data_IF_365758157003
#
_entry.id   IF_365758157003
#
_cell.length_a   1.000
_cell.length_b   1.000
_cell.length_c   1.000
_cell.angle_alpha   90.00
_cell.angle_beta   90.00
_cell.angle_gamma   90.00
#
_symmetry.space_group_name_H-M   'P 1'
#
loop_
_entity.id
_entity.type
_entity.pdbx_description
1 polymer ?
#
# COMPACT_ATOMS: atom_id res chain seq x y z
N UNK A 1 50.90 -10.73 -1.99
CA UNK A 1 50.10 -11.35 -2.27
C UNK A 1 48.66 -11.82 -1.19
N UNK A 2 47.61 -12.16 -1.45
CA UNK A 2 46.25 -11.73 -0.73
C UNK A 2 46.02 -12.92 -0.09
N UNK A 3 45.29 -12.89 1.35
CA UNK A 3 43.97 -13.53 0.66
C UNK A 3 42.56 -12.77 1.50
N UNK A 4 41.43 -12.45 0.42
CA UNK A 4 40.48 -13.17 1.12
C UNK A 4 39.82 -13.60 2.49
N UNK A 5 38.42 -13.31 2.76
CA UNK A 5 37.97 -12.69 2.54
C UNK A 5 36.75 -14.02 3.29
N UNK A 6 35.91 -13.11 3.57
CA UNK A 6 34.79 -14.25 4.74
C UNK A 6 33.73 -13.73 5.87
N UNK A 7 32.35 -13.12 5.24
CA UNK A 7 31.10 -13.16 6.13
C UNK A 7 30.91 -13.06 7.77
N UNK A 8 30.44 -12.10 7.84
CA UNK A 8 29.90 -11.57 9.31
C UNK A 8 28.66 -11.86 9.12
N UNK A 9 27.82 -12.90 9.50
CA UNK A 9 26.79 -13.15 10.15
C UNK A 9 27.01 -12.33 12.04
N UNK A 10 25.95 -11.50 12.01
CA UNK A 10 26.45 -11.21 13.50
C UNK A 10 24.98 -11.17 13.64
N UNK A 11 24.38 -12.20 14.63
CA UNK A 11 23.34 -11.91 15.81
C UNK A 11 23.86 -11.61 16.86
N UNK A 12 23.07 -10.21 17.50
CA UNK A 12 24.31 -9.68 18.71
C UNK A 12 23.02 -8.89 19.22
N UNK A 13 23.35 -9.95 20.94
CA UNK A 13 22.07 -9.18 21.88
C UNK A 13 22.49 -7.65 22.37
N UNK A 14 21.09 -7.45 22.87
CA UNK A 14 21.22 -6.32 23.69
C UNK A 14 22.36 -6.05 24.78
N UNK A 15 22.69 -5.43 25.32
CA UNK A 15 23.64 -4.84 26.70
C UNK A 15 23.69 -3.41 26.42
N UNK A 16 23.38 -2.15 27.42
CA UNK A 16 23.07 -1.24 27.36
C UNK A 16 24.66 -0.72 28.29
N UNK A 17 25.61 0.24 27.96
CA UNK A 17 26.33 0.28 28.97
C UNK A 17 27.39 1.94 28.09
N UNK A 18 27.04 3.05 28.53
CA UNK A 18 27.31 4.40 28.59
C UNK A 18 28.58 4.31 28.15
N UNK A 19 28.59 5.67 27.19
CA UNK A 19 29.77 7.02 27.53
C UNK A 19 28.78 8.02 26.77
N UNK A 20 28.44 9.23 27.78
CA UNK A 20 27.81 10.70 27.60
C UNK A 20 29.38 11.35 27.35
N UNK A 21 29.08 12.04 26.82
CA UNK A 21 30.28 13.34 25.75
C UNK A 21 30.11 14.11 27.21
N UNK A 22 31.12 14.80 26.80
CA UNK A 22 31.93 15.52 27.90
C UNK A 22 30.97 17.04 27.91
N UNK A 23 30.88 17.35 28.91
CA UNK A 23 29.88 18.29 29.45
C UNK A 23 30.34 19.80 29.17
N UNK A 24 30.81 20.64 28.64
CA UNK A 24 31.22 22.00 28.22
C UNK A 24 31.29 22.79 29.70
N UNK A 25 31.91 22.96 30.39
CA UNK A 25 31.51 24.08 31.42
C UNK A 25 30.59 25.58 30.95
N UNK A 26 29.73 25.67 31.56
CA UNK A 26 28.65 26.72 31.45
C UNK A 26 28.76 28.34 32.04
N UNK A 27 29.66 28.60 32.31
CA UNK A 27 30.04 29.68 33.64
C UNK A 27 30.54 30.48 32.39
N UNK A 28 30.32 30.60 31.70
CA UNK A 28 30.72 32.21 30.82
C UNK A 28 29.49 33.06 29.64
N UNK A 29 28.62 31.60 29.32
CA UNK A 29 27.82 32.16 28.60
C UNK A 29 26.45 32.65 28.98
N UNK A 30 26.81 33.41 29.37
CA UNK A 30 25.14 34.73 29.53
C UNK A 30 24.09 34.68 28.71
N UNK A 31 23.37 34.18 28.09
CA UNK A 31 21.94 33.87 27.15
C UNK A 31 21.83 35.66 27.61
N UNK A 32 21.60 36.08 25.99
CA UNK A 32 20.86 37.92 26.26
C UNK A 32 19.65 37.20 26.34
N UNK A 33 18.75 37.25 27.55
CA UNK A 33 17.42 37.28 27.92
C UNK A 33 16.91 38.29 26.92
N UNK A 34 15.81 38.02 25.86
CA UNK A 34 15.18 39.20 25.44
C UNK A 34 14.21 40.13 26.74
N UNK A 35 14.17 40.92 26.62
CA UNK A 35 13.53 41.75 27.71
C UNK A 35 11.79 41.11 27.59
N UNK A 36 11.19 40.59 26.68
CA UNK A 36 10.11 39.91 26.67
C UNK A 36 10.06 39.08 27.24
N UNK A 37 11.37 38.05 27.62
CA UNK A 37 10.65 36.86 28.37
C UNK A 37 10.66 37.36 30.03
N UNK A 38 11.26 38.29 30.28
CA UNK A 38 10.93 38.90 31.68
C UNK A 38 9.87 39.45 32.34
N UNK A 39 9.35 40.56 30.87
CA UNK A 39 8.19 40.97 31.06
C UNK A 39 6.70 39.68 31.27
N UNK A 40 6.80 38.51 30.25
CA UNK A 40 6.43 37.41 30.57
C UNK A 40 5.95 36.84 31.22
N UNK A 41 7.25 37.04 32.63
CA UNK A 41 6.75 36.25 34.08
C UNK A 41 6.60 37.26 34.60
N UNK A 42 6.83 38.32 35.48
CA UNK A 42 6.31 39.41 35.94
C UNK A 42 4.50 39.94 36.06
N UNK A 43 4.14 39.38 34.50
CA UNK A 43 2.37 39.77 34.33
C UNK A 43 1.37 38.42 34.68
N UNK A 44 1.76 37.89 35.87
CA UNK A 44 1.20 36.31 35.96
C UNK A 44 0.36 36.50 37.24
N UNK A 45 -0.12 37.95 37.34
CA UNK A 45 -1.62 38.11 38.61
C UNK A 45 -2.59 38.64 37.82
N UNK A 46 -2.57 39.09 36.58
CA UNK A 46 -3.86 38.84 35.50
C UNK A 46 -4.03 38.24 34.38
N UNK A 47 -3.99 36.78 34.39
CA UNK A 47 -4.62 36.24 33.45
C UNK A 47 -5.62 35.64 34.21
N UNK A 48 -6.76 36.81 33.54
CA UNK A 48 -8.48 36.22 33.61
C UNK A 48 -8.66 35.09 33.14
N UNK A 49 -9.28 34.36 34.72
CA UNK A 49 -9.78 32.66 34.29
C UNK A 49 -11.39 33.01 33.88
N UNK A 50 -11.70 34.06 33.20
CA UNK A 50 -12.69 33.76 32.28
C UNK A 50 -12.66 33.74 30.74
N UNK A 51 -11.37 33.37 30.16
CA UNK A 51 -11.33 33.44 28.81
C UNK A 51 -12.04 32.26 28.58
N UNK A 52 -12.92 32.51 27.30
CA UNK A 52 -13.91 31.55 27.17
C UNK A 52 -12.98 30.02 26.44
N UNK A 53 -13.64 29.08 26.69
CA UNK A 53 -13.03 27.55 26.00
C UNK A 53 -13.08 28.14 24.81
N UNK A 54 -11.41 27.76 23.81
CA UNK A 54 -10.92 27.86 22.92
C UNK A 54 -11.90 26.41 22.61
N UNK A 55 -12.74 26.68 22.48
CA UNK A 55 -13.44 25.39 21.48
C UNK A 55 -13.82 25.72 19.94
N UNK A 56 -12.73 26.20 19.06
CA UNK A 56 -13.16 26.45 17.09
C UNK A 56 -13.09 25.50 16.67
N UNK A 57 -12.26 24.43 17.34
CA UNK A 57 -12.19 23.23 16.62
C UNK A 57 -12.57 21.69 17.13
N UNK A 58 -13.72 20.66 16.19
CA UNK A 58 -14.40 19.74 16.91
C UNK A 58 -13.83 18.70 15.90
N UNK A 59 -13.86 17.60 16.98
CA UNK A 59 -13.34 16.30 16.18
C UNK A 59 -14.06 15.38 15.21
N UNK A 60 -13.66 15.19 14.11
CA UNK A 60 -15.00 14.96 12.67
C UNK A 60 -14.45 13.57 12.34
N UNK A 61 -14.89 12.86 12.15
CA UNK A 61 -15.07 11.62 11.72
C UNK A 61 -14.95 11.47 10.13
N UNK A 62 -15.01 11.40 9.04
CA UNK A 62 -14.61 11.25 7.67
C UNK A 62 -15.42 10.09 7.30
N UNK A 63 -16.54 10.45 6.30
CA UNK A 63 -17.41 9.72 5.80
C UNK A 63 -16.81 8.42 4.85
N UNK A 64 -16.39 8.99 3.84
CA UNK A 64 -15.62 8.64 3.24
C UNK A 64 -14.39 7.76 3.99
N UNK A 65 -13.36 8.20 4.52
CA UNK A 65 -11.98 7.30 4.69
C UNK A 65 -12.21 6.97 6.10
N UNK A 66 -13.19 7.09 7.08
CA UNK A 66 -12.81 6.98 8.54
C UNK A 66 -12.46 7.83 9.38
N UNK A 67 -11.11 8.58 8.87
CA UNK A 67 -10.28 9.14 9.97
C UNK A 67 -10.69 10.52 10.43
N UNK A 68 -10.50 10.35 11.77
CA UNK A 68 -10.78 11.75 12.72
C UNK A 68 -10.02 12.32 12.92
N UNK A 69 -9.95 13.68 12.55
CA UNK A 69 -9.32 15.16 12.67
C UNK A 69 -10.14 16.26 13.46
N UNK A 70 -9.57 16.93 13.86
CA UNK A 70 -9.81 18.24 13.94
C UNK A 70 -10.12 19.10 12.98
N UNK A 71 -11.73 19.90 13.19
CA UNK A 71 -11.66 21.49 12.04
C UNK A 71 -12.88 21.87 12.93
N UNK A 72 -12.90 23.19 12.06
CA UNK A 72 -13.43 24.22 12.60
C UNK A 72 -15.09 23.62 12.37
N UNK A 73 -16.20 23.90 13.17
CA UNK A 73 -17.57 23.98 12.89
C UNK A 73 -18.20 24.38 12.00
N UNK A 74 -17.52 25.60 11.64
CA UNK A 74 -17.64 26.61 10.13
C UNK A 74 -17.67 25.72 9.06
N UNK A 75 -16.40 25.43 8.98
CA UNK A 75 -15.50 24.32 8.10
C UNK A 75 -16.63 23.33 7.92
N UNK A 76 -16.48 22.36 8.74
CA UNK A 76 -18.22 21.19 8.67
C UNK A 76 -19.35 21.19 8.27
N UNK A 77 -19.59 22.56 8.34
CA UNK A 77 -20.90 23.02 7.86
C UNK A 77 -20.51 23.77 6.13
N UNK A 78 -19.60 24.29 6.34
CA UNK A 78 -19.55 24.12 4.68
C UNK A 78 -19.39 23.02 3.88
N UNK A 79 -18.74 22.09 4.40
CA UNK A 79 -18.58 20.97 3.26
C UNK A 79 -20.15 20.33 3.88
N UNK A 80 -20.55 19.97 4.71
CA UNK A 80 -21.80 19.16 4.65
C UNK A 80 -22.54 20.05 3.45
N UNK A 81 -22.85 21.47 3.32
CA UNK A 81 -23.56 22.09 2.38
C UNK A 81 -22.99 21.85 1.11
N UNK A 82 -21.57 21.28 0.95
CA UNK A 82 -21.44 21.08 -0.70
C UNK A 82 -21.36 19.67 -0.97
N UNK A 83 -21.68 18.45 -0.04
CA UNK A 83 -21.48 17.14 -0.61
C UNK A 83 -22.65 16.67 0.05
N UNK A 84 -23.57 17.25 -0.57
CA UNK A 84 -25.02 17.00 0.16
C UNK A 84 -25.11 16.03 1.49
N UNK A 85 -24.79 16.78 2.21
CA UNK A 85 -24.65 16.81 3.68
C UNK A 85 -23.68 16.16 4.46
N UNK A 86 -22.84 15.28 3.52
CA UNK A 86 -22.23 14.32 4.07
C UNK A 86 -20.96 15.33 4.55
N UNK A 87 -20.02 14.69 5.60
CA UNK A 87 -18.77 15.41 6.31
C UNK A 87 -18.06 14.61 5.89
N UNK A 88 -16.52 15.38 4.92
CA UNK A 88 -15.32 14.47 4.21
C UNK A 88 -14.38 15.90 4.56
N UNK A 89 -13.17 14.68 5.16
CA UNK A 89 -12.23 15.23 5.13
C UNK A 89 -11.25 16.42 4.03
N UNK A 90 -10.43 17.17 4.19
CA UNK A 90 -9.62 17.82 3.17
C UNK A 90 -9.22 16.98 2.29
N UNK A 91 -8.43 16.01 2.45
CA UNK A 91 -7.73 15.12 1.18
C UNK A 91 -9.16 14.49 0.53
N UNK A 92 -10.16 13.90 0.85
CA UNK A 92 -11.56 13.57 0.22
C UNK A 92 -11.84 14.66 -0.32
N UNK A 93 -12.03 15.76 0.32
CA UNK A 93 -12.73 17.14 -0.90
C UNK A 93 -11.73 17.13 -1.92
N UNK A 94 -10.39 17.57 -2.21
CA UNK A 94 -9.45 17.54 -3.52
C UNK A 94 -9.88 16.36 -4.39
N UNK A 95 -9.89 14.75 -3.79
CA UNK A 95 -10.11 13.80 -4.47
C UNK A 95 -11.47 13.96 -5.27
N UNK A 96 -12.49 14.56 -4.85
CA UNK A 96 -13.46 14.56 -5.26
C UNK A 96 -13.81 15.45 -6.03
N UNK A 97 -12.75 16.82 -5.52
CA UNK A 97 -13.24 17.61 -7.04
C UNK A 97 -12.14 17.19 -8.07
N UNK A 98 -11.09 16.34 -8.05
CA UNK A 98 -10.44 15.84 -9.27
C UNK A 98 -11.89 15.04 -10.06
N UNK A 99 -12.24 14.39 -9.53
CA UNK A 99 -13.39 13.26 -9.57
C UNK A 99 -14.20 13.69 -10.61
N UNK A 100 -14.87 14.54 -10.10
CA UNK A 100 -16.09 15.65 -10.59
C UNK A 100 -15.22 16.64 -11.79
N UNK A 101 -13.76 17.12 -12.10
CA UNK A 101 -13.09 17.40 -12.91
C UNK A 101 -13.14 16.87 -14.12
N UNK A 102 -12.85 15.10 -13.51
CA UNK A 102 -12.91 14.02 -14.97
C UNK A 102 -14.18 13.47 -15.60
N UNK A 103 -15.17 14.08 -14.86
CA UNK A 103 -16.70 13.08 -14.93
C UNK A 103 -17.57 14.38 -15.49
N UNK A 104 -17.18 15.52 -15.90
CA UNK A 104 -17.78 16.68 -16.74
C UNK A 104 -18.79 17.79 -15.35
N UNK A 105 -18.20 17.85 -13.97
CA UNK A 105 -18.17 18.61 -13.53
C UNK A 105 -19.57 18.27 -12.21
N UNK A 106 -19.55 16.99 -12.78
CA UNK A 106 -21.09 16.41 -11.33
C UNK A 106 -20.41 15.81 -10.19
N UNK A 107 -20.73 17.05 -9.07
CA UNK A 107 -20.21 16.90 -7.92
C UNK A 107 -20.73 15.67 -7.24
N UNK A 108 -22.05 15.33 -7.33
CA UNK A 108 -22.59 14.38 -6.65
C UNK A 108 -22.34 12.95 -7.08
N UNK A 109 -21.92 12.88 -8.34
CA UNK A 109 -21.41 11.67 -9.26
C UNK A 109 -20.23 11.13 -8.68
N UNK A 110 -19.33 12.35 -8.30
CA UNK A 110 -18.18 12.25 -7.88
C UNK A 110 -17.65 11.72 -6.67
N UNK A 111 -18.52 12.33 -6.03
CA UNK A 111 -18.68 12.33 -4.57
C UNK A 111 -18.78 10.19 -4.02
N UNK A 112 -19.96 10.00 -4.77
CA UNK A 112 -20.38 8.99 -4.92
C UNK A 112 -19.83 7.42 -5.07
N UNK A 113 -18.87 7.91 -6.57
CA UNK A 113 -17.24 7.34 -7.02
C UNK A 113 -16.46 7.09 -6.20
N UNK A 114 -15.89 8.60 -5.47
CA UNK A 114 -15.25 8.69 -4.71
C UNK A 114 -15.33 7.79 -2.76
N UNK A 115 -16.74 7.76 -2.10
CA UNK A 115 -16.88 7.10 -1.38
C UNK A 115 -16.92 5.61 -1.49
N UNK A 116 -17.00 5.05 -2.89
CA UNK A 116 -17.44 3.50 -3.04
C UNK A 116 -15.72 3.09 -3.31
N UNK A 117 -15.00 3.85 -4.05
CA UNK A 117 -13.43 3.34 -4.24
C UNK A 117 -12.64 3.86 -2.99
N UNK A 118 -12.35 4.80 -1.91
CA UNK A 118 -12.59 5.38 -0.71
C UNK A 118 -12.67 3.86 0.40
N UNK A 119 -13.95 3.55 0.57
CA UNK A 119 -14.65 2.61 1.15
C UNK A 119 -13.96 1.08 0.63
N UNK A 120 -13.71 0.53 -0.49
CA UNK A 120 -13.17 -0.10 -0.89
C UNK A 120 -11.46 -0.60 -0.43
N UNK A 121 -10.72 0.34 -0.72
CA UNK A 121 -9.37 0.73 -0.28
C UNK A 121 -9.67 0.57 1.39
N UNK A 122 -10.23 1.01 1.62
CA UNK A 122 -9.83 1.80 3.34
C UNK A 122 -10.58 -0.19 4.20
N UNK A 123 -11.09 -1.18 3.79
CA UNK A 123 -11.59 -2.21 4.02
C UNK A 123 -10.33 -3.33 3.34
N UNK A 124 -9.93 -3.20 2.26
CA UNK A 124 -8.97 -4.20 1.98
C UNK A 124 -7.58 -3.46 2.00
N UNK A 125 -7.36 -2.62 1.18
CA UNK A 125 -5.85 -2.12 0.48
C UNK A 125 -5.64 -1.47 2.41
N UNK A 126 -6.22 -0.97 3.15
CA UNK A 126 -5.21 -0.32 4.41
C UNK A 126 -5.27 -1.07 5.37
N UNK A 127 -7.11 -1.78 5.47
CA UNK A 127 -6.75 -2.70 6.40
C UNK A 127 -5.76 -4.04 6.50
N UNK A 128 -5.56 -4.23 5.55
CA UNK A 128 -4.71 -5.74 4.91
C UNK A 128 -3.60 -5.95 3.59
N UNK A 129 -3.21 -5.00 3.80
CA UNK A 129 -2.31 -4.57 2.79
C UNK A 129 -1.64 -5.88 1.75
N UNK A 130 -1.74 -7.43 2.35
CA UNK A 130 -1.57 -8.20 1.69
C UNK A 130 -2.50 -8.48 0.64
N UNK A 131 -3.75 -8.21 1.25
CA UNK A 131 -5.00 -8.41 0.36
C UNK A 131 -4.70 -7.97 -1.02
N UNK A 132 -4.43 -6.92 -0.89
CA UNK A 132 -4.09 -5.77 -2.33
C UNK A 132 -3.10 -6.89 -3.01
N UNK A 133 -1.80 -6.93 -2.77
CA UNK A 133 -1.44 -7.97 -3.77
C UNK A 133 -2.00 -8.82 -3.70
N UNK A 134 -2.59 -10.06 -3.39
CA UNK A 134 -3.34 -10.87 -3.64
C UNK A 134 -4.39 -10.75 -4.63
N UNK A 135 -5.20 -9.61 -4.43
CA UNK A 135 -6.44 -9.49 -5.64
C UNK A 135 -4.96 -8.97 -7.11
N UNK A 136 -4.30 -8.15 -6.98
CA UNK A 136 -3.28 -8.30 -8.03
C UNK A 136 -2.80 -9.49 -8.83
N UNK A 137 -2.47 -10.49 -8.04
CA UNK A 137 -2.00 -11.48 -7.87
C UNK A 137 -3.15 -12.58 -8.85
N UNK A 138 -4.09 -12.57 -8.26
CA UNK A 138 -5.57 -12.77 -8.89
C UNK A 138 -6.07 -12.51 -10.04
N UNK A 139 -5.79 -11.20 -10.42
CA UNK A 139 -6.10 -10.35 -11.41
C UNK A 139 -4.92 -10.60 -12.47
N UNK A 140 -3.66 -10.91 -12.68
CA UNK A 140 -2.81 -11.54 -13.12
C UNK A 140 -3.00 -12.64 -13.85
N UNK A 141 -3.10 -13.87 -13.01
CA UNK A 141 -4.04 -15.01 -13.12
C UNK A 141 -5.26 -15.16 -14.23
N UNK A 142 -6.78 -14.33 -13.67
CA UNK A 142 -7.00 -13.99 -14.44
C UNK A 142 -7.13 -13.41 -15.75
N UNK A 143 -6.07 -12.69 -16.14
CA UNK A 143 -5.77 -12.37 -17.33
C UNK A 143 -5.39 -13.07 -18.71
N UNK A 144 -4.46 -14.13 -18.00
CA UNK A 144 -3.78 -15.34 -18.48
C UNK A 144 -4.65 -16.31 -18.82
N UNK A 145 -5.70 -16.09 -18.22
CA UNK A 145 -6.66 -17.44 -18.67
C UNK A 145 -8.00 -16.39 -20.06
N UNK A 146 -8.29 -15.65 -19.58
CA UNK A 146 -9.62 -14.77 -20.05
C UNK A 146 -9.11 -13.88 -21.75
N UNK A 147 -7.42 -14.18 -21.46
CA UNK A 147 -6.59 -13.99 -23.04
C UNK A 147 -6.35 -15.21 -23.77
N UNK A 148 -6.39 -15.42 -24.72
CA UNK A 148 -6.27 -16.36 -25.54
C UNK A 148 -4.74 -16.77 -25.74
N UNK A 149 -4.38 -16.80 -24.66
CA UNK A 149 -3.05 -17.85 -24.70
C UNK A 149 -3.16 -19.59 -25.08
N UNK A 150 -4.07 -19.85 -25.52
CA UNK A 150 -3.93 -20.84 -25.84
C UNK A 150 -2.44 -21.15 -26.40
N UNK A 151 -1.66 -21.69 -25.84
CA UNK A 151 -0.01 -21.66 -25.51
C UNK A 151 -0.22 -22.22 -26.48
N UNK A 152 0.39 -21.01 -27.65
CA UNK A 152 1.54 -21.44 -29.18
C UNK A 152 2.77 -21.82 -27.51
N UNK A 153 2.93 -22.36 -26.90
CA UNK A 153 4.48 -23.39 -26.36
C UNK A 153 5.36 -22.62 -27.65
N UNK A 154 6.27 -21.93 -26.97
CA UNK A 154 7.50 -21.43 -28.18
C UNK A 154 8.15 -22.55 -28.00
N UNK A 155 7.74 -23.59 -28.60
CA UNK A 155 8.41 -25.13 -29.39
C UNK A 155 8.83 -23.86 -30.52
N UNK A 156 10.74 -24.02 -30.25
CA UNK A 156 11.12 -23.38 -31.09
C UNK A 156 11.20 -23.76 -33.05
N UNK A 157 10.18 -25.02 -33.09
CA UNK A 157 9.92 -25.67 -34.39
C UNK A 157 8.87 -25.30 -35.25
N UNK A 158 8.50 -24.01 -35.72
CA UNK A 158 7.69 -23.76 -36.85
C UNK A 158 8.16 -22.50 -37.41
N UNK A 159 9.38 -22.39 -37.70
CA UNK A 159 8.97 -20.98 -39.15
C UNK A 159 9.97 -21.39 -39.90
N UNK A 160 9.63 -22.22 -40.82
CA UNK A 160 10.42 -22.37 -42.47
C UNK A 160 8.92 -22.92 -42.92
N UNK A 161 9.02 -22.04 -43.96
CA UNK A 161 8.32 -22.20 -45.04
C UNK A 161 7.85 -23.60 -45.58
N UNK A 162 6.59 -23.36 -46.30
CA UNK A 162 6.01 -24.20 -47.74
C UNK A 162 7.18 -25.06 -48.06
N UNK A 163 7.28 -26.08 -47.72
CA UNK A 163 7.96 -27.33 -48.46
C UNK A 163 7.34 -28.81 -47.77
N UNK A 164 6.32 -29.70 -48.80
CA UNK A 164 5.88 -30.56 -48.92
C UNK A 164 6.41 -31.87 -47.90
N UNK A 165 5.56 -32.70 -47.04
CA UNK A 165 5.15 -33.99 -46.97
C UNK A 165 6.41 -34.40 -46.44
N UNK A 166 6.20 -34.66 -45.07
CA UNK A 166 6.59 -35.94 -44.22
C UNK A 166 6.17 -36.33 -43.03
N UNK A 167 5.35 -37.10 -43.00
CA UNK A 167 4.07 -38.04 -42.01
C UNK A 167 5.23 -38.36 -41.02
N UNK A 168 5.38 -38.11 -40.33
CA UNK A 168 5.91 -38.72 -38.69
C UNK A 168 5.43 -40.16 -38.60
N UNK A 169 6.29 -40.84 -39.25
CA UNK A 169 6.11 -42.25 -38.93
C UNK A 169 6.11 -42.88 -37.18
N UNK A 170 5.63 -43.11 -36.69
CA UNK A 170 5.53 -43.71 -35.02
C UNK A 170 6.94 -44.44 -34.89
N UNK A 171 8.00 -43.84 -34.47
CA UNK A 171 9.31 -44.90 -33.65
C UNK A 171 8.87 -45.58 -32.83
N UNK A 172 8.33 -47.19 -32.90
CA UNK A 172 8.44 -48.15 -31.45
C UNK A 172 9.46 -48.33 -30.85
N UNK A 173 9.11 -47.39 -29.83
CA UNK A 173 10.27 -47.71 -29.45
C UNK A 173 10.23 -46.94 -27.18
N UNK A 174 8.54 -46.72 -27.14
CA UNK A 174 8.05 -47.05 -25.90
C UNK A 174 7.22 -48.33 -25.50
N UNK A 175 7.63 -49.23 -25.45
CA UNK A 175 7.12 -50.16 -24.83
C UNK A 175 7.04 -50.17 -23.06
N UNK A 176 5.98 -49.24 -22.66
CA UNK A 176 6.07 -49.62 -20.99
C UNK A 176 6.53 -51.21 -20.83
N UNK A 177 7.12 -50.89 -19.27
CA UNK A 177 7.75 -52.29 -18.88
C UNK A 177 6.39 -52.77 -18.47
N UNK A 178 5.56 -52.20 -18.36
CA UNK A 178 4.30 -52.83 -17.05
C UNK A 178 3.45 -54.32 -17.84
N UNK A 179 3.83 -54.36 -19.12
CA UNK A 179 3.37 -55.69 -19.75
C UNK A 179 3.85 -56.89 -20.13
N UNK A 180 5.24 -56.99 -19.63
CA UNK A 180 6.11 -58.01 -20.34
C UNK A 180 6.08 -59.33 -19.60
N UNK A 181 5.05 -59.00 -18.31
CA UNK A 181 4.62 -60.34 -17.52
C UNK A 181 3.03 -60.84 -17.73
N UNK A 182 2.57 -61.09 -19.31
CA UNK A 182 1.34 -61.73 -19.67
C UNK A 182 2.09 -62.74 -20.44
N UNK A 183 2.85 -62.87 -21.13
CA UNK A 183 3.19 -63.72 -21.99
C UNK A 183 3.27 -64.94 -22.81
N UNK A 184 4.16 -65.29 -20.85
CA UNK A 184 5.12 -66.51 -21.02
C UNK A 184 3.97 -67.93 -20.45
N UNK A 185 2.94 -67.73 -20.43
CA UNK A 185 1.69 -68.72 -20.38
C UNK A 185 1.02 -69.11 -21.65
N UNK A 186 1.41 -69.06 -22.69
CA UNK A 186 0.52 -69.63 -23.85
C UNK A 186 1.45 -70.63 -24.67
N UNK A 187 2.84 -71.64 -24.02
CA UNK A 187 2.93 -72.26 -24.99
C UNK A 187 3.65 -73.48 -23.75
N UNK A 188 2.80 -74.44 -23.71
CA UNK A 188 3.34 -75.79 -23.58
C UNK A 188 2.24 -76.48 -24.01
N UNK A 189 2.41 -77.47 -25.06
CA UNK A 189 1.91 -77.77 -26.11
C UNK A 189 0.69 -79.34 -25.51
#
# INVERSE_FOLDING_TARGET
>A
MAPHGETIVSSNVRTNILSQPPRLSSDSLKRTTSEISYEWMNNEDTIDANLPPISEVENAKCECCGMSDEYTSEYIGQIRKKYSGKWICGLCVDAVKEEAQKNGGKNEEALSTHMSACSKFNKFGRANPVFYQAEAMKEMLKKNTRGIMRAKSISPRDRTMNLKKGGITRTNSCIPAITKEMSDLNIVS
#
